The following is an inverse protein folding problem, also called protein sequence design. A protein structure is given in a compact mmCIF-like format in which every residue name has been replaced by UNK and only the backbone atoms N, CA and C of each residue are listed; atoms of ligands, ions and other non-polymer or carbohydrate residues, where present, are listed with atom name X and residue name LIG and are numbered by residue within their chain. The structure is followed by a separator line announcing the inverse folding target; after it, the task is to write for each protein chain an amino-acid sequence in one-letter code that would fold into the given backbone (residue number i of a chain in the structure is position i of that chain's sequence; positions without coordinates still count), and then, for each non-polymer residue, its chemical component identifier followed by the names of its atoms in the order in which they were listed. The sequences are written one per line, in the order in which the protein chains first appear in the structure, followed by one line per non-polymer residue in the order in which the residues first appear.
data_IF_434222072873
#
_entry.id   IF_434222072873
#
_cell.length_a   1.000
_cell.length_b   1.000
_cell.length_c   1.000
_cell.angle_alpha   90.00
_cell.angle_beta   90.00
_cell.angle_gamma   90.00
#
_symmetry.space_group_name_H-M   'P 1'
#
loop_
_entity.id
_entity.type
_entity.pdbx_description
1 polymer ?
#
# COMPACT_ATOMS: atom_id res chain seq x y z
N UNK A 1 -49.43 -14.62 -1.27
CA UNK A 1 -48.65 -13.43 -0.70
C UNK A 1 -47.31 -13.42 -1.70
N UNK A 2 -47.17 -12.55 -2.29
CA UNK A 2 -45.90 -11.97 -2.99
C UNK A 2 -45.12 -11.62 -2.58
N UNK A 3 -43.61 -12.20 -2.10
CA UNK A 3 -42.69 -11.38 -1.45
C UNK A 3 -42.08 -9.62 -2.22
N UNK A 4 -42.24 -8.57 -1.61
CA UNK A 4 -42.35 -7.87 -2.15
C UNK A 4 -40.61 -7.76 -2.25
N UNK A 5 -40.08 -7.44 -3.40
CA UNK A 5 -38.73 -6.84 -3.35
C UNK A 5 -38.01 -5.66 -3.13
N UNK A 6 -37.50 -5.54 -2.13
CA UNK A 6 -36.97 -4.72 -1.36
C UNK A 6 -36.03 -4.38 -3.03
N UNK A 7 -35.85 -3.13 -3.02
CA UNK A 7 -34.90 -2.47 -4.22
C UNK A 7 -33.84 -2.13 -2.96
N UNK A 8 -32.74 -2.71 -3.67
CA UNK A 8 -31.21 -1.72 -3.09
C UNK A 8 -31.34 -0.56 -3.59
N UNK A 9 -30.97 0.21 -2.10
CA UNK A 9 -30.91 1.80 -2.26
C UNK A 9 -30.01 1.98 -2.86
N UNK A 10 -29.24 1.95 -4.15
CA UNK A 10 -28.27 2.40 -5.06
C UNK A 10 -28.25 3.51 -4.69
N UNK A 11 -27.18 4.43 -3.54
CA UNK A 11 -26.88 5.29 -3.45
C UNK A 11 -25.40 5.30 -4.11
N UNK A 12 -26.53 6.28 -5.33
CA UNK A 12 -25.32 6.89 -6.88
C UNK A 12 -24.69 8.35 -5.67
N UNK A 13 -23.49 8.39 -6.02
CA UNK A 13 -22.53 9.17 -5.56
C UNK A 13 -22.23 9.88 -6.68
N UNK A 14 -22.44 10.86 -8.02
CA UNK A 14 -21.70 11.86 -8.46
C UNK A 14 -21.03 13.10 -7.89
N UNK A 15 -19.74 12.77 -8.06
CA UNK A 15 -18.34 13.81 -7.70
C UNK A 15 -17.65 14.18 -8.67
N UNK A 16 -17.30 15.58 -8.81
CA UNK A 16 -16.04 15.70 -9.28
C UNK A 16 -15.11 15.84 -9.10
N UNK A 17 -13.96 15.15 -9.64
CA UNK A 17 -12.74 14.83 -9.51
C UNK A 17 -11.77 16.46 -9.81
N UNK A 18 -10.55 16.47 -9.00
CA UNK A 18 -10.02 17.91 -9.74
C UNK A 18 -8.86 17.14 -11.11
N UNK A 19 -8.94 18.24 -11.45
CA UNK A 19 -7.86 18.32 -12.97
C UNK A 19 -6.48 17.11 -12.30
N UNK A 20 -6.48 16.60 -13.32
CA UNK A 20 -4.56 16.17 -12.77
C UNK A 20 -4.00 17.16 -13.20
N UNK A 21 -2.38 17.26 -12.81
CA UNK A 21 -1.28 18.44 -13.05
C UNK A 21 -1.02 17.21 -13.90
N UNK A 22 -1.12 17.42 -15.22
CA UNK A 22 0.31 16.85 -16.20
C UNK A 22 1.36 18.11 -16.49
N UNK A 23 2.69 17.63 -16.20
CA UNK A 23 4.09 18.19 -16.40
C UNK A 23 3.72 18.12 -18.25
N UNK A 24 4.28 19.40 -18.66
CA UNK A 24 3.93 20.04 -20.16
C UNK A 24 4.59 18.64 -21.18
N UNK A 25 3.89 18.24 -21.62
CA UNK A 25 4.73 17.55 -22.94
C UNK A 25 3.81 17.73 -23.91
N UNK A 26 4.17 17.98 -25.38
CA UNK A 26 3.39 18.55 -26.52
C UNK A 26 3.28 17.53 -27.42
N UNK A 27 2.09 17.34 -28.02
CA UNK A 27 1.55 17.13 -29.30
C UNK A 27 1.84 15.45 -29.56
N UNK A 28 0.34 14.72 -29.49
CA UNK A 28 -0.12 14.59 -30.88
C UNK A 28 -1.28 13.49 -30.97
N UNK A 29 -2.65 14.15 -31.95
CA UNK A 29 -3.95 13.41 -32.59
C UNK A 29 -3.77 11.76 -32.55
N UNK A 30 -4.92 10.72 -32.56
CA UNK A 30 -6.48 11.00 -33.06
C UNK A 30 -6.53 10.05 -32.61
N UNK A 31 -7.93 9.08 -32.42
CA UNK A 31 -9.38 8.44 -32.75
C UNK A 31 -9.60 7.54 -31.81
N UNK A 32 -11.27 8.35 -32.04
CA UNK A 32 -12.46 7.90 -31.66
C UNK A 32 -12.69 6.27 -31.98
N UNK A 33 -12.92 5.59 -31.30
CA UNK A 33 -13.64 4.29 -31.16
C UNK A 33 -14.98 3.88 -30.09
N UNK A 34 -16.22 4.16 -30.42
CA UNK A 34 -17.40 3.45 -29.64
C UNK A 34 -17.82 2.12 -30.01
N UNK A 35 -17.84 0.95 -29.67
CA UNK A 35 -19.52 0.50 -29.50
C UNK A 35 -19.93 0.20 -28.17
N UNK A 36 -21.28 0.17 -28.00
CA UNK A 36 -22.54 0.24 -27.49
C UNK A 36 -22.47 -1.39 -27.70
N UNK A 37 -22.87 -2.55 -26.40
CA UNK A 37 -24.19 -3.11 -26.59
C UNK A 37 -24.03 -3.97 -25.22
N UNK A 38 -24.86 -3.89 -24.60
CA UNK A 38 -25.57 -4.14 -23.52
C UNK A 38 -26.23 -5.73 -23.82
N UNK A 39 -26.30 -6.93 -23.37
CA UNK A 39 -27.52 -7.79 -22.93
C UNK A 39 -26.84 -8.25 -21.56
N UNK A 40 -28.04 -8.80 -20.75
CA UNK A 40 -28.22 -9.34 -19.41
C UNK A 40 -27.91 -10.77 -19.30
N UNK A 41 -27.02 -11.56 -18.71
CA UNK A 41 -27.38 -12.87 -18.35
C UNK A 41 -27.74 -13.51 -17.04
N UNK A 42 -29.29 -13.67 -17.04
CA UNK A 42 -30.14 -14.48 -15.65
C UNK A 42 -28.84 -15.76 -15.50
N UNK A 43 -28.49 -15.80 -14.24
CA UNK A 43 -27.60 -16.62 -13.56
C UNK A 43 -28.78 -17.40 -12.50
N UNK A 44 -29.21 -18.83 -12.92
CA UNK A 44 -30.48 -19.67 -11.81
C UNK A 44 -29.93 -19.88 -10.76
N UNK A 45 -29.92 -19.66 -9.49
CA UNK A 45 -29.41 -19.95 -8.54
C UNK A 45 -30.00 -21.62 -7.95
N UNK A 46 -29.12 -22.42 -7.44
CA UNK A 46 -29.53 -23.98 -7.51
C UNK A 46 -29.27 -23.72 -5.75
N UNK A 47 -30.15 -23.52 -5.28
CA UNK A 47 -30.20 -23.96 -3.49
C UNK A 47 -29.84 -24.99 -2.97
N UNK A 48 -29.05 -25.03 -1.86
CA UNK A 48 -28.45 -26.52 -1.64
C UNK A 48 -28.42 -26.21 -0.06
N UNK A 49 -29.50 -26.34 1.15
CA UNK A 49 -29.97 -26.65 2.03
C UNK A 49 -28.65 -27.71 3.03
N UNK A 50 -28.14 -27.07 4.06
CA UNK A 50 -27.30 -27.81 4.80
C UNK A 50 -27.43 -26.64 6.28
N UNK A 51 -28.52 -26.98 7.46
CA UNK A 51 -27.98 -26.28 8.47
C UNK A 51 -26.32 -26.88 9.33
N UNK A 52 -25.96 -25.24 9.81
CA UNK A 52 -24.41 -26.04 10.23
C UNK A 52 -25.00 -25.72 11.70
N UNK A 53 -24.59 -26.46 12.86
CA UNK A 53 -24.75 -26.39 13.91
C UNK A 53 -24.09 -25.56 14.92
N UNK A 54 -24.91 -24.96 16.35
CA UNK A 54 -24.20 -23.88 16.73
C UNK A 54 -22.72 -24.37 17.59
N UNK A 55 -21.69 -23.67 17.86
CA UNK A 55 -20.52 -23.87 18.75
C UNK A 55 -20.68 -22.82 19.71
N UNK A 56 -20.72 -22.98 20.79
CA UNK A 56 -20.92 -22.39 22.09
C UNK A 56 -19.52 -21.54 22.39
N UNK A 57 -19.72 -20.56 23.77
CA UNK A 57 -19.03 -19.31 23.69
C UNK A 57 -17.92 -20.36 24.96
N UNK A 58 -16.43 -19.74 24.52
CA UNK A 58 -15.14 -19.84 24.94
C UNK A 58 -14.92 -18.71 25.32
N UNK A 59 -14.95 -18.41 26.85
CA UNK A 59 -14.31 -17.42 27.23
C UNK A 59 -12.70 -17.32 27.34
N UNK A 60 -12.50 -15.48 26.94
CA UNK A 60 -10.84 -15.63 26.86
C UNK A 60 -10.23 -15.01 28.27
N UNK A 61 -8.98 -15.96 29.00
CA UNK A 61 -8.82 -15.22 29.85
C UNK A 61 -7.90 -14.20 30.11
N UNK A 62 -8.15 -13.20 30.75
CA UNK A 62 -7.21 -11.76 30.32
C UNK A 62 -6.14 -11.96 31.66
N UNK A 63 -4.91 -11.68 31.02
CA UNK A 63 -3.57 -11.58 31.72
C UNK A 63 -3.67 -10.59 32.10
N UNK A 64 -3.24 -10.15 33.02
CA UNK A 64 -3.02 -8.80 34.28
C UNK A 64 -1.28 -8.49 33.73
N UNK A 65 -0.95 -7.87 33.30
CA UNK A 65 0.52 -7.55 33.52
C UNK A 65 0.86 -6.17 34.07
N UNK A 66 1.12 -6.55 35.50
CA UNK A 66 1.20 -5.24 36.19
C UNK A 66 2.68 -4.76 35.69
N UNK A 67 3.10 -3.74 35.43
CA UNK A 67 4.39 -3.15 35.34
C UNK A 67 5.45 -2.34 36.37
N UNK A 68 5.56 -3.14 37.42
CA UNK A 68 7.19 -2.50 37.99
C UNK A 68 7.70 -4.02 38.02
N UNK A 69 9.01 -3.12 37.86
CA UNK A 69 10.05 -3.73 37.83
C UNK A 69 11.23 -4.15 36.54
N UNK A 70 11.75 -3.37 35.81
CA UNK A 70 12.85 -3.78 34.89
C UNK A 70 13.96 -2.73 35.66
N UNK A 71 15.20 -3.83 36.30
CA UNK A 71 16.61 -2.91 37.07
C UNK A 71 17.02 -2.33 35.94
N UNK A 72 17.46 -1.43 35.65
CA UNK A 72 18.64 -1.04 34.79
C UNK A 72 19.52 -1.95 34.90
N UNK A 73 20.96 -2.29 34.01
CA UNK A 73 22.13 -3.55 33.53
C UNK A 73 21.96 -4.24 33.75
N UNK A 74 22.34 -5.34 33.42
CA UNK A 74 22.72 -6.87 33.02
C UNK A 74 24.11 -6.69 32.37
N UNK A 75 25.32 -6.92 32.68
CA UNK A 75 26.41 -7.09 32.60
C UNK A 75 26.56 -9.03 32.20
N UNK A 76 27.17 -9.18 30.65
CA UNK A 76 27.56 -10.42 31.00
C UNK A 76 28.97 -10.72 30.84
N UNK A 77 29.26 -11.60 31.84
CA UNK A 77 30.78 -12.30 31.55
C UNK A 77 30.55 -13.21 30.94
N UNK A 78 31.69 -13.36 30.09
CA UNK A 78 32.55 -14.27 30.08
C UNK A 78 32.06 -15.13 28.83
N UNK A 79 32.85 -15.35 27.58
CA UNK A 79 33.85 -16.43 27.19
C UNK A 79 33.14 -17.54 25.86
N UNK A 80 33.23 -17.45 24.65
CA UNK A 80 33.30 -18.38 23.57
C UNK A 80 33.85 -17.40 22.54
N UNK A 81 35.45 -18.41 22.16
CA UNK A 81 36.29 -17.90 21.17
C UNK A 81 35.59 -19.19 19.51
N UNK A 82 36.04 -19.15 18.55
CA UNK A 82 35.72 -19.84 17.28
C UNK A 82 34.73 -20.16 16.51
N UNK A 83 35.11 -19.91 15.29
CA UNK A 83 36.15 -19.44 14.14
C UNK A 83 35.61 -19.49 12.39
N UNK A 84 36.21 -18.96 12.18
CA UNK A 84 35.91 -18.17 10.52
C UNK A 84 35.67 -19.29 9.53
N UNK A 85 35.52 -19.70 8.48
CA UNK A 85 36.27 -19.10 6.80
C UNK A 85 34.83 -18.44 5.65
N UNK A 86 35.44 -18.50 5.02
CA UNK A 86 35.60 -17.67 3.43
C UNK A 86 34.38 -17.99 2.57
N UNK A 87 33.76 -16.94 1.55
CA UNK A 87 32.54 -16.99 0.73
C UNK A 87 34.00 -17.82 -0.56
N UNK A 88 32.01 -18.39 -1.13
CA UNK A 88 32.70 -18.93 -2.45
C UNK A 88 32.52 -17.87 -3.64
N UNK A 89 33.08 -17.68 -4.51
CA UNK A 89 32.01 -16.65 -5.84
C UNK A 89 32.03 -18.06 -6.99
N UNK A 90 30.67 -17.39 -7.25
CA UNK A 90 30.04 -18.35 -8.37
C UNK A 90 29.96 -17.30 -9.56
N UNK A 91 30.43 -17.14 -10.60
CA UNK A 91 30.21 -16.25 -11.34
C UNK A 91 29.61 -16.87 -12.77
N UNK A 92 27.94 -16.46 -13.33
CA UNK A 92 27.06 -16.39 -14.22
C UNK A 92 27.05 -15.83 -15.01
N UNK A 93 28.23 -16.29 -16.33
CA UNK A 93 28.06 -15.29 -17.63
C UNK A 93 26.55 -15.44 -18.50
N UNK A 94 26.20 -13.65 -18.50
CA UNK A 94 24.88 -13.83 -19.59
C UNK A 94 25.72 -13.93 -20.54
N UNK A 95 24.96 -14.06 -21.76
CA UNK A 95 25.58 -14.65 -23.37
C UNK A 95 24.34 -13.10 -23.92
N UNK A 96 25.38 -12.59 -24.76
CA UNK A 96 24.71 -11.03 -25.74
C UNK A 96 24.18 -11.91 -26.62
N UNK A 97 22.81 -10.89 -26.72
CA UNK A 97 22.16 -11.29 -28.38
C UNK A 97 22.31 -9.88 -28.70
N UNK A 98 23.48 -9.91 -30.43
CA UNK A 98 23.10 -8.57 -31.27
C UNK A 98 23.14 -9.21 -32.66
N UNK A 99 22.07 -9.13 -33.53
CA UNK A 99 22.37 -9.10 -34.87
C UNK A 99 21.23 -7.63 -35.23
N UNK A 100 21.49 -7.11 -36.32
CA UNK A 100 22.69 -6.77 -37.49
C UNK A 100 20.85 -6.61 -38.48
N UNK A 101 20.61 -5.31 -39.23
CA UNK A 101 21.21 -4.80 -39.63
C UNK A 101 20.17 -3.92 -40.59
N UNK A 102 20.51 -2.53 -40.84
CA UNK A 102 20.99 -1.50 -42.28
C UNK A 102 19.23 -1.14 -43.05
N UNK A 103 19.47 -0.13 -43.16
CA UNK A 103 19.07 0.59 -44.12
C UNK A 103 17.78 0.66 -44.92
N UNK A 104 17.10 2.58 -45.26
CA UNK A 104 16.84 2.79 -46.10
C UNK A 104 17.04 4.50 -46.47
N UNK A 105 17.86 5.22 -46.60
CA UNK A 105 17.91 6.45 -46.84
C UNK A 105 17.36 6.46 -48.97
N UNK A 106 16.59 7.19 -49.24
CA UNK A 106 16.71 8.70 -49.98
C UNK A 106 15.06 9.05 -50.64
N UNK A 107 14.76 9.88 -50.30
CA UNK A 107 15.08 10.86 -51.82
C UNK A 107 13.69 12.49 -50.95
N UNK A 108 14.48 13.82 -50.81
CA UNK A 108 13.84 14.92 -51.13
C UNK A 108 13.17 15.17 -52.75
N UNK A 109 12.35 15.73 -52.55
CA UNK A 109 11.52 16.42 -53.49
C UNK A 109 11.00 17.28 -52.63
N UNK A 110 11.50 18.92 -52.94
CA UNK A 110 11.16 20.10 -52.81
C UNK A 110 9.96 20.97 -53.66
N UNK A 111 8.91 21.61 -53.25
CA UNK A 111 7.49 22.16 -54.18
C UNK A 111 7.30 22.74 -53.11
N UNK A 112 7.58 24.57 -53.46
CA UNK A 112 7.11 25.56 -52.60
C UNK A 112 5.26 26.04 -52.83
N UNK A 113 4.79 25.69 -51.88
CA UNK A 113 3.09 26.12 -52.30
C UNK A 113 3.07 27.59 -51.00
N UNK A 114 2.87 28.53 -52.05
CA UNK A 114 1.98 29.89 -51.20
C UNK A 114 0.99 29.05 -51.06
N UNK A 115 0.97 29.45 -49.42
CA UNK A 115 -0.98 29.24 -48.96
C UNK A 115 -1.12 30.65 -47.87
N UNK A 116 -1.90 31.02 -48.91
CA UNK A 116 -2.13 32.44 -48.57
C UNK A 116 -3.56 32.38 -47.02
N UNK A 117 -2.59 32.87 -45.66
CA UNK A 117 -3.66 32.80 -44.67
C UNK A 117 -4.91 33.82 -44.29
N UNK A 118 -5.94 33.01 -44.68
CA UNK A 118 -6.77 34.02 -44.34
C UNK A 118 -7.05 33.33 -42.90
N UNK A 119 -7.19 34.97 -42.00
CA UNK A 119 -7.38 34.85 -40.31
C UNK A 119 -8.53 35.35 -40.38
N UNK A 120 -9.37 33.98 -40.41
CA UNK A 120 -10.93 33.56 -39.33
C UNK A 120 -10.29 33.93 -37.86
N UNK A 121 -10.91 34.94 -37.53
CA UNK A 121 -11.47 34.57 -35.90
C UNK A 121 -11.98 33.48 -35.97
N UNK A 122 -11.50 32.35 -35.29
CA UNK A 122 -12.67 31.63 -34.60
C UNK A 122 -12.98 32.16 -33.17
N UNK A 123 -14.31 31.67 -33.01
CA UNK A 123 -15.15 31.96 -32.00
C UNK A 123 -14.08 31.55 -31.01
N UNK A 124 -13.65 32.29 -30.04
CA UNK A 124 -12.98 31.83 -28.72
C UNK A 124 -14.61 31.20 -27.46
N UNK A 125 -14.72 30.01 -27.90
CA UNK A 125 -15.33 29.54 -26.99
C UNK A 125 -14.89 29.18 -25.52
N UNK A 126 -15.34 29.87 -24.67
CA UNK A 126 -15.23 29.50 -23.18
C UNK A 126 -15.48 27.99 -23.17
N UNK A 127 -15.02 27.25 -23.14
CA UNK A 127 -15.84 25.55 -22.64
C UNK A 127 -14.96 25.87 -21.21
N UNK A 128 -16.15 25.16 -20.62
CA UNK A 128 -16.23 25.58 -19.28
C UNK A 128 -15.03 24.42 -18.60
N UNK A 129 -14.15 24.46 -17.68
CA UNK A 129 -13.11 23.54 -17.17
C UNK A 129 -14.07 22.86 -15.88
N UNK A 130 -14.82 21.60 -16.91
CA UNK A 130 -15.13 20.87 -15.90
C UNK A 130 -14.45 19.66 -15.30
N UNK A 131 -14.27 19.65 -14.31
CA UNK A 131 -13.87 18.41 -13.81
C UNK A 131 -14.24 16.80 -14.14
N UNK A 132 -13.32 16.30 -14.21
CA UNK A 132 -14.28 14.68 -14.71
C UNK A 132 -15.53 14.26 -13.63
N UNK A 133 -16.29 13.56 -14.02
CA UNK A 133 -17.38 12.99 -13.42
C UNK A 133 -17.05 11.73 -12.71
N UNK A 134 -17.19 11.13 -11.52
CA UNK A 134 -16.87 9.63 -10.70
C UNK A 134 -18.04 9.47 -10.01
N UNK A 135 -18.60 8.06 -10.36
CA UNK A 135 -20.19 7.87 -9.91
C UNK A 135 -19.40 6.30 -9.00
N UNK A 136 -19.70 6.52 -7.78
CA UNK A 136 -19.77 5.92 -6.83
C UNK A 136 -21.08 5.00 -6.75
N UNK A 137 -20.99 3.49 -7.12
CA UNK A 137 -22.47 2.84 -6.94
C UNK A 137 -22.61 1.55 -5.57
N UNK A 138 -23.40 1.32 -4.73
CA UNK A 138 -22.96 0.50 -3.62
C UNK A 138 -23.68 -0.57 -4.01
N UNK A 139 -23.31 -1.54 -3.71
CA UNK A 139 -23.82 -3.19 -3.75
C UNK A 139 -24.90 -3.33 -2.17
N UNK A 140 -25.91 -4.31 -2.08
CA UNK A 140 -26.39 -4.64 -0.87
C UNK A 140 -25.63 -4.74 0.21
N UNK A 141 -23.94 -4.92 0.28
CA UNK A 141 -23.22 -5.42 0.70
C UNK A 141 -22.60 -4.08 1.35
N UNK A 142 -22.78 -2.80 0.61
CA UNK A 142 -21.76 -1.47 0.69
C UNK A 142 -20.55 -1.68 -0.22
N UNK A 143 -20.37 -2.79 -0.93
CA UNK A 143 -18.98 -2.71 -1.68
C UNK A 143 -19.32 -1.79 -2.94
N UNK A 144 -18.10 -0.66 -2.91
CA UNK A 144 -18.57 0.85 -3.86
C UNK A 144 -17.78 -0.05 -5.32
N UNK A 145 -18.87 0.35 -6.45
CA UNK A 145 -18.37 -0.01 -7.58
C UNK A 145 -18.11 1.67 -8.33
N UNK A 146 -16.76 1.68 -8.55
CA UNK A 146 -16.28 3.14 -8.90
C UNK A 146 -16.10 3.04 -10.54
N UNK A 147 -16.59 4.11 -11.36
CA UNK A 147 -16.79 4.20 -12.63
C UNK A 147 -16.14 5.68 -12.50
N UNK A 148 -15.51 5.75 -13.30
CA UNK A 148 -14.59 7.11 -13.92
C UNK A 148 -13.96 7.46 -15.39
N UNK A 149 -13.83 8.16 -15.70
CA UNK A 149 -13.08 8.39 -17.68
C UNK A 149 -11.97 7.63 -17.08
N UNK A 150 -11.06 8.38 -16.12
CA UNK A 150 -9.36 7.88 -16.07
C UNK A 150 -9.27 7.24 -14.85
N UNK A 151 -7.76 6.56 -14.84
CA UNK A 151 -7.36 5.81 -13.43
C UNK A 151 -6.88 6.64 -12.74
N UNK A 152 -7.32 8.44 -12.46
CA UNK A 152 -6.88 9.02 -11.67
C UNK A 152 -8.54 9.14 -11.58
N UNK A 153 -9.48 9.41 -11.83
CA UNK A 153 -10.97 9.13 -11.32
C UNK A 153 -11.47 8.32 -10.83
N UNK A 154 -11.02 7.32 -10.89
CA UNK A 154 -10.83 5.60 -10.00
C UNK A 154 -10.60 5.76 -8.60
N UNK A 155 -9.33 6.14 -8.74
CA UNK A 155 -8.24 6.07 -7.52
C UNK A 155 -9.08 7.46 -6.66
N UNK A 156 -9.62 8.61 -7.15
CA UNK A 156 -9.85 9.58 -6.19
C UNK A 156 -11.27 9.14 -5.75
N UNK A 157 -11.94 8.45 -6.81
CA UNK A 157 -13.51 7.41 -5.94
C UNK A 157 -13.21 6.48 -4.82
N UNK A 158 -12.22 5.53 -5.16
CA UNK A 158 -11.10 5.23 -4.08
C UNK A 158 -10.95 5.45 -3.31
N UNK A 159 -10.34 6.81 -2.92
CA UNK A 159 -9.83 7.66 -1.60
C UNK A 159 -11.50 8.51 -1.10
N UNK A 160 -12.44 8.65 -1.40
CA UNK A 160 -13.58 9.10 -1.26
C UNK A 160 -14.79 7.65 -0.18
N UNK A 161 -14.03 6.71 -1.05
CA UNK A 161 -15.33 5.98 -0.58
C UNK A 161 -14.66 4.88 0.23
N UNK A 162 -13.31 4.68 0.32
CA UNK A 162 -12.48 4.17 1.69
C UNK A 162 -12.82 5.42 3.09
N UNK A 163 -12.21 6.71 2.82
CA UNK A 163 -13.35 7.58 3.58
C UNK A 163 -14.33 8.06 4.45
N UNK A 164 -15.62 7.58 3.15
CA UNK A 164 -16.75 7.57 3.99
C UNK A 164 -17.00 6.20 4.39
N UNK A 165 -15.99 5.20 4.88
CA UNK A 165 -16.91 4.27 5.16
C UNK A 165 -15.86 3.92 6.28
N UNK A 166 -14.42 4.70 6.09
CA UNK A 166 -12.83 4.29 7.48
C UNK A 166 -12.35 4.88 7.30
N UNK A 167 -12.97 6.65 7.74
CA UNK A 167 -11.79 7.45 7.38
C UNK A 167 -10.90 7.51 8.76
N UNK A 168 -11.23 7.15 10.09
CA UNK A 168 -10.44 6.91 11.19
C UNK A 168 -9.15 5.97 10.94
N UNK A 169 -9.68 4.89 10.70
CA UNK A 169 -8.58 3.33 10.02
C UNK A 169 -7.93 4.09 9.22
N UNK A 170 -8.55 4.37 7.91
CA UNK A 170 -7.49 5.07 7.00
C UNK A 170 -6.32 6.00 7.89
N UNK A 171 -6.83 7.34 8.49
CA UNK A 171 -5.89 7.74 9.27
C UNK A 171 -5.00 7.96 9.72
N UNK A 172 -5.23 6.59 10.88
CA UNK A 172 -4.52 6.13 11.61
C UNK A 172 -3.72 5.12 11.27
N UNK A 173 -3.60 4.74 10.00
CA UNK A 173 -2.49 3.70 9.35
C UNK A 173 -1.10 4.53 8.83
N UNK A 174 -1.86 5.77 8.47
CA UNK A 174 -0.57 6.83 8.08
C UNK A 174 0.09 7.24 9.48
N UNK A 175 -0.45 7.46 10.30
CA UNK A 175 -0.08 7.74 11.72
C UNK A 175 0.84 6.60 12.22
N UNK A 176 0.22 5.16 12.08
CA UNK A 176 1.21 4.22 11.92
C UNK A 176 2.81 4.21 11.08
N UNK A 177 2.66 4.39 9.56
CA UNK A 177 3.63 3.98 8.68
C UNK A 177 4.50 5.04 9.30
N UNK A 178 4.29 6.68 9.93
CA UNK A 178 5.16 7.28 9.99
C UNK A 178 6.01 7.74 11.56
N UNK A 179 5.42 6.54 12.60
CA UNK A 179 5.70 6.64 13.80
C UNK A 179 4.99 7.94 14.66
N UNK A 180 4.18 8.08 14.74
CA UNK A 180 3.18 9.14 15.42
C UNK A 180 2.32 8.39 15.99
N UNK A 181 2.17 7.59 16.52
CA UNK A 181 0.30 6.92 17.21
C UNK A 181 1.08 7.44 18.71
N UNK A 182 1.86 7.90 19.16
CA UNK A 182 2.14 7.12 20.83
C UNK A 182 1.80 9.05 20.96
N UNK A 183 1.92 10.13 20.66
CA UNK A 183 1.72 11.06 20.50
C UNK A 183 -0.05 11.76 20.37
N UNK A 184 -0.57 10.45 19.98
CA UNK A 184 -2.27 11.12 19.69
C UNK A 184 -3.29 9.59 20.81
N UNK A 185 -1.96 8.67 20.54
CA UNK A 185 -3.12 7.50 21.25
C UNK A 185 -2.41 6.81 22.79
N UNK A 186 -1.27 7.81 22.95
CA UNK A 186 -0.41 7.50 23.93
C UNK A 186 0.58 6.57 24.63
N UNK A 187 1.70 6.15 25.62
CA UNK A 187 2.43 5.44 25.82
C UNK A 187 2.91 4.53 25.42
N UNK A 188 1.32 3.99 25.22
CA UNK A 188 1.84 1.71 24.54
C UNK A 188 2.03 2.16 23.11
N UNK A 189 1.98 3.25 22.41
CA UNK A 189 2.23 3.27 21.25
C UNK A 189 4.16 3.72 21.11
N UNK A 190 4.65 4.07 21.84
CA UNK A 190 5.82 4.67 21.91
C UNK A 190 6.79 3.73 21.53
N UNK A 191 7.15 2.34 21.71
CA UNK A 191 8.01 0.64 21.04
C UNK A 191 7.57 0.83 19.88
N UNK A 192 6.22 1.19 19.29
CA UNK A 192 5.64 0.97 17.94
C UNK A 192 6.28 2.11 17.12
N UNK A 193 5.93 3.15 17.55
CA UNK A 193 6.80 4.32 17.11
C UNK A 193 8.26 4.61 17.03
N UNK A 194 8.93 4.13 18.04
CA UNK A 194 10.27 3.70 17.92
C UNK A 194 10.46 2.94 16.92
N UNK A 195 10.08 1.61 16.43
CA UNK A 195 10.36 0.48 15.63
C UNK A 195 10.33 1.73 14.13
N UNK A 196 9.20 2.14 14.08
CA UNK A 196 8.93 2.91 12.70
C UNK A 196 9.58 3.83 12.27
N UNK A 197 10.40 4.53 13.07
CA UNK A 197 11.36 5.71 12.95
C UNK A 197 12.72 4.74 12.87
N UNK A 198 13.01 3.56 13.26
CA UNK A 198 14.56 2.67 13.31
C UNK A 198 14.25 2.52 11.51
N UNK A 199 13.36 2.12 11.11
CA UNK A 199 12.85 2.24 9.65
C UNK A 199 13.15 3.11 8.42
N UNK A 200 12.60 4.14 9.10
CA UNK A 200 12.47 5.77 8.03
C UNK A 200 11.41 5.41 7.18
N UNK A 201 10.53 4.88 7.81
CA UNK A 201 9.23 4.77 6.34
C UNK A 201 8.75 6.12 6.03
N UNK A 202 8.53 7.13 6.77
CA UNK A 202 8.34 8.43 6.67
C UNK A 202 9.15 8.86 5.55
N UNK A 203 10.62 9.31 6.40
CA UNK A 203 11.70 10.38 5.79
C UNK A 203 12.15 9.71 4.28
N UNK A 204 12.28 7.98 4.32
CA UNK A 204 12.38 7.53 2.76
C UNK A 204 11.02 7.83 2.17
N UNK A 205 10.56 7.75 2.05
CA UNK A 205 9.15 7.96 1.25
C UNK A 205 8.89 9.56 0.96
N UNK A 206 9.24 10.42 1.98
CA UNK A 206 9.25 11.74 1.43
C UNK A 206 10.01 12.17 0.71
N UNK A 207 11.49 11.66 0.61
CA UNK A 207 12.47 12.22 0.06
C UNK A 207 12.33 11.57 -1.26
N UNK A 208 11.96 10.07 -1.78
CA UNK A 208 12.14 9.97 -2.91
C UNK A 208 10.47 9.75 -3.32
N UNK A 209 9.88 10.34 -2.97
CA UNK A 209 8.60 10.77 -4.11
C UNK A 209 8.21 11.89 -5.25
N UNK A 210 9.27 12.06 -5.53
CA UNK A 210 9.22 12.90 -6.92
C UNK A 210 10.30 12.35 -7.63
N UNK A 211 10.74 10.65 -6.99
CA UNK A 211 11.27 9.71 -8.25
C UNK A 211 10.42 8.78 -8.67
N UNK A 212 9.26 8.71 -8.41
CA UNK A 212 8.12 8.26 -8.66
C UNK A 212 8.10 8.95 -10.42
N UNK A 213 7.20 7.66 -11.24
CA UNK A 213 6.29 7.85 -12.09
C UNK A 213 5.85 8.95 -12.24
N UNK A 214 5.33 10.20 -12.93
CA UNK A 214 4.63 10.65 -13.23
C UNK A 214 2.76 10.00 -13.17
N UNK A 215 2.48 9.22 -13.78
CA UNK A 215 1.54 8.01 -13.86
C UNK A 215 1.14 7.59 -12.21
N UNK A 216 2.49 7.29 -11.40
CA UNK A 216 2.00 7.10 -10.15
C UNK A 216 1.58 7.69 -9.08
N UNK A 217 2.33 8.99 -9.33
CA UNK A 217 2.05 9.64 -8.75
C UNK A 217 0.51 10.41 -8.29
N UNK A 218 0.56 10.69 -9.81
CA UNK A 218 -1.21 11.09 -10.50
C UNK A 218 -1.99 10.27 -9.33
N UNK A 219 -2.14 8.80 -9.72
CA UNK A 219 -2.92 7.91 -9.37
C UNK A 219 -3.32 8.14 -7.33
N UNK A 220 -1.52 8.56 -6.80
CA UNK A 220 -1.74 8.33 -5.19
C UNK A 220 -2.38 10.15 -4.95
N UNK A 221 -1.91 10.72 -5.77
CA UNK A 221 -2.58 12.53 -5.92
C UNK A 221 -4.20 12.52 -5.70
N UNK A 222 -4.39 11.92 -6.78
CA UNK A 222 -5.67 11.73 -6.89
C UNK A 222 -6.82 11.40 -5.83
N UNK A 223 -5.99 10.18 -5.27
CA UNK A 223 -6.55 9.30 -4.34
C UNK A 223 -6.55 10.58 -3.02
N UNK A 224 -5.50 10.55 -2.51
CA UNK A 224 -5.84 11.90 -1.38
C UNK A 224 -6.12 12.93 -1.73
N UNK A 225 -6.59 13.77 -2.95
CA UNK A 225 -7.58 14.45 -3.22
C UNK A 225 -9.26 13.86 -3.27
N UNK A 226 -9.64 12.67 -3.33
CA UNK A 226 -10.80 11.92 -2.68
C UNK A 226 -10.80 12.06 -1.57
N UNK A 227 -9.56 10.97 -0.08
CA UNK A 227 -10.37 11.57 0.91
C UNK A 227 -10.31 12.83 1.30
N UNK A 228 -9.37 14.24 0.68
CA UNK A 228 -9.84 15.43 1.05
C UNK A 228 -10.90 16.13 1.24
N UNK A 229 -11.77 15.64 -0.07
CA UNK A 229 -13.20 15.80 -0.52
C UNK A 229 -14.08 14.93 0.25
N UNK A 230 -13.78 14.16 1.10
CA UNK A 230 -14.88 13.80 2.30
C UNK A 230 -14.23 14.53 3.13
N UNK A 231 -13.48 14.32 3.66
CA UNK A 231 -12.91 15.45 5.01
C UNK A 231 -13.78 17.10 4.83
N UNK A 232 -13.49 17.54 3.80
CA UNK A 232 -13.88 18.51 3.51
C UNK A 232 -15.57 19.02 4.03
N UNK A 233 -16.07 17.88 3.22
CA UNK A 233 -17.89 17.54 2.89
C UNK A 233 -18.41 17.48 4.85
N UNK A 234 -17.61 17.10 5.22
CA UNK A 234 -17.84 16.03 6.61
C UNK A 234 -16.65 16.20 7.37
N UNK A 235 -16.87 17.50 7.94
CA UNK A 235 -15.77 18.03 8.83
C UNK A 235 -15.94 17.90 10.00
N UNK A 236 -17.33 17.10 10.29
CA UNK A 236 -18.06 16.71 12.12
C UNK A 236 -17.07 15.11 12.35
N UNK A 237 -16.70 15.09 10.94
CA UNK A 237 -16.06 13.27 11.55
C UNK A 237 -14.95 13.00 11.03
N UNK A 238 -14.23 14.25 10.65
CA UNK A 238 -12.99 14.37 10.63
C UNK A 238 -12.43 14.24 12.39
N UNK A 239 -11.24 12.88 12.51
CA UNK A 239 -10.60 13.19 13.63
C UNK A 239 -10.18 14.19 14.59
N UNK A 240 -10.26 14.79 15.36
CA UNK A 240 -9.42 16.58 15.74
C UNK A 240 -7.68 15.75 15.44
N UNK A 241 -7.42 14.87 15.83
CA UNK A 241 -6.04 14.47 15.19
C UNK A 241 -5.60 13.85 13.91
N UNK A 242 -6.45 14.31 13.15
CA UNK A 242 -6.42 13.35 12.14
C UNK A 242 -4.44 13.99 11.46
N UNK A 243 -3.69 13.47 10.97
CA UNK A 243 -2.60 14.49 10.28
C UNK A 243 -2.89 14.69 8.74
N UNK A 244 -1.90 15.56 8.84
CA UNK A 244 -1.73 16.44 7.54
C UNK A 244 -1.62 15.75 6.18
N UNK A 245 -2.76 15.42 5.16
CA UNK A 245 -2.47 14.46 4.29
C UNK A 245 -1.62 14.93 2.96
N UNK A 246 -0.60 13.79 2.90
CA UNK A 246 0.66 14.03 1.96
C UNK A 246 0.68 12.87 1.15
N UNK A 247 1.10 13.20 -0.18
CA UNK A 247 0.84 12.24 -1.28
C UNK A 247 2.19 10.75 -0.62
N UNK A 248 3.06 11.42 -0.19
CA UNK A 248 4.27 10.26 0.06
C UNK A 248 3.49 9.45 1.28
N UNK A 249 2.68 9.48 1.94
CA UNK A 249 1.82 8.80 3.20
C UNK A 249 1.68 7.12 2.70
N UNK A 250 1.26 6.97 1.55
CA UNK A 250 0.75 6.38 0.68
C UNK A 250 1.95 5.20 0.82
N UNK A 251 3.25 5.85 0.20
CA UNK A 251 4.01 5.06 -0.20
C UNK A 251 5.14 4.71 1.13
N UNK A 252 4.82 5.58 2.62
CA UNK A 252 5.14 5.01 3.85
C UNK A 252 4.10 4.23 4.12
N UNK A 253 3.06 4.18 3.78
CA UNK A 253 2.03 2.99 4.11
C UNK A 253 2.56 1.65 3.58
N UNK A 254 2.81 1.40 2.38
CA UNK A 254 3.03 0.66 1.73
C UNK A 254 4.97 0.00 1.60
N UNK A 255 5.24 0.69 2.28
CA UNK A 255 7.19 0.65 2.67
C UNK A 255 6.84 0.12 4.22
N UNK A 256 6.10 0.55 5.00
CA UNK A 256 5.85 -0.04 6.54
C UNK A 256 5.17 -1.70 6.28
N UNK A 257 4.19 -1.64 5.32
CA UNK A 257 3.71 -3.09 5.07
C UNK A 257 4.71 -4.35 5.13
N UNK A 258 5.03 -3.80 3.60
CA UNK A 258 6.34 -4.73 3.35
C UNK A 258 7.65 -4.81 4.00
N UNK A 259 8.14 -4.29 4.73
CA UNK A 259 9.15 -4.13 5.43
C UNK A 259 9.05 -4.77 6.86
N UNK A 260 7.75 -5.19 7.19
CA UNK A 260 7.51 -6.18 8.06
C UNK A 260 7.73 -7.76 8.10
N UNK A 261 7.36 -7.94 6.42
CA UNK A 261 8.14 -9.69 6.28
C UNK A 261 9.72 -9.60 6.49
N UNK A 262 10.76 -8.97 6.15
CA UNK A 262 12.03 -8.93 6.31
C UNK A 262 12.54 -8.70 7.82
N UNK A 263 11.57 -7.97 8.92
CA UNK A 263 11.63 -7.87 9.74
C UNK A 263 11.19 -9.05 10.43
N UNK A 264 10.59 -9.93 10.11
CA UNK A 264 9.88 -10.97 10.76
C UNK A 264 10.79 -12.14 10.46
N UNK A 265 11.55 -12.02 9.46
CA UNK A 265 12.59 -13.14 8.82
C UNK A 265 14.04 -13.11 9.96
N UNK A 266 14.25 -12.02 9.84
CA UNK A 266 15.57 -11.41 10.96
C UNK A 266 14.94 -11.86 12.31
N UNK A 267 13.88 -11.34 12.44
CA UNK A 267 13.37 -12.12 14.20
C UNK A 267 13.43 -13.32 14.21
N UNK A 268 13.19 -14.10 13.17
CA UNK A 268 13.32 -15.64 13.25
C UNK A 268 14.68 -16.49 13.16
N UNK A 269 15.27 -15.84 12.88
CA UNK A 269 16.74 -15.70 13.01
C UNK A 269 17.09 -15.28 14.12
N UNK A 270 17.04 -14.68 14.55
CA UNK A 270 17.13 -14.48 16.34
C UNK A 270 16.80 -15.70 16.85
N UNK A 271 15.21 -16.06 16.90
CA UNK A 271 14.93 -17.45 17.43
C UNK A 271 15.64 -18.26 17.46
N UNK A 272 15.93 -18.69 16.21
CA UNK A 272 16.99 -19.56 15.56
C UNK A 272 18.36 -19.97 16.56
N UNK A 273 18.68 -18.55 17.03
CA UNK A 273 20.16 -18.48 17.15
C UNK A 273 19.86 -18.33 18.71
N UNK A 274 18.60 -18.71 19.47
CA UNK A 274 18.49 -18.39 21.05
C UNK A 274 17.92 -17.34 21.53
N UNK A 275 18.03 -16.00 20.49
CA UNK A 275 17.70 -14.90 21.17
C UNK A 275 16.20 -14.66 21.28
N UNK A 276 15.55 -14.47 22.14
CA UNK A 276 13.89 -13.81 22.28
C UNK A 276 13.92 -12.36 21.65
N UNK A 277 13.51 -12.12 20.84
CA UNK A 277 13.36 -10.58 20.09
C UNK A 277 12.13 -10.44 20.46
N UNK A 278 11.46 -9.15 20.21
CA UNK A 278 10.54 -8.71 20.33
C UNK A 278 9.40 -9.68 19.72
N UNK A 279 7.97 -9.82 20.03
CA UNK A 279 7.06 -10.34 19.48
C UNK A 279 6.66 -9.98 17.87
N UNK A 280 6.53 -10.94 16.65
CA UNK A 280 6.75 -11.29 15.53
C UNK A 280 4.90 -11.80 15.22
N UNK A 281 4.20 -10.72 14.37
CA UNK A 281 2.83 -11.32 13.97
C UNK A 281 2.91 -12.44 13.14
N UNK A 282 2.46 -13.31 13.49
CA UNK A 282 2.03 -14.51 12.77
C UNK A 282 1.21 -14.40 11.24
N UNK A 283 1.53 -14.71 10.51
CA UNK A 283 1.06 -14.56 9.00
C UNK A 283 1.01 -15.41 8.30
N UNK A 284 -0.29 -15.83 7.84
CA UNK A 284 -0.51 -17.04 6.93
C UNK A 284 -1.61 -16.57 5.30
N UNK A 285 -1.32 -17.68 4.13
CA UNK A 285 -2.07 -17.00 3.59
C UNK A 285 -2.56 -18.74 2.42
N UNK A 286 -4.05 -18.81 1.81
CA UNK A 286 -3.70 -20.10 1.12
C UNK A 286 -4.38 -19.27 -0.46
N UNK A 287 -3.63 -19.78 -1.67
CA UNK A 287 -3.67 -19.24 -3.11
C UNK A 287 -3.74 -20.85 -3.94
N UNK A 288 -4.85 -21.00 -4.69
CA UNK A 288 -4.84 -22.11 -5.61
C UNK A 288 -5.21 -21.38 -6.96
N UNK A 289 -4.30 -21.48 -8.30
CA UNK A 289 -4.99 -22.07 -9.43
C UNK A 289 -4.90 -23.08 -9.83
N UNK A 290 -6.35 -23.17 -10.67
CA UNK A 290 -6.90 -24.44 -11.34
C UNK A 290 -6.82 -24.57 -13.14
N UNK A 291 -5.94 -25.23 -13.39
CA UNK A 291 -6.06 -24.80 -15.27
C UNK A 291 -7.31 -25.38 -15.33
N UNK A 292 -7.66 -24.79 -16.53
CA UNK A 292 -9.25 -24.73 -17.35
C UNK A 292 -9.41 -26.57 -17.85
N UNK A 293 -8.07 -27.40 -18.33
CA UNK A 293 -7.98 -28.29 -18.46
C UNK A 293 -8.26 -29.19 -17.09
N UNK A 294 -8.31 -28.92 -16.17
CA UNK A 294 -8.60 -29.49 -14.94
C UNK A 294 -10.19 -29.14 -14.35
N UNK A 295 -10.51 -28.38 -14.91
CA UNK A 295 -12.54 -28.09 -14.38
C UNK A 295 -13.64 -28.52 -15.67
N UNK A 296 -14.63 -28.56 -15.49
CA UNK A 296 -15.67 -29.00 -16.52
C UNK A 296 -15.77 -28.27 -17.65
N UNK A 297 -15.78 -26.75 -17.29
CA UNK A 297 -16.55 -25.89 -18.17
C UNK A 297 -14.83 -25.30 -18.61
N UNK A 298 -13.93 -25.78 -18.86
CA UNK A 298 -12.71 -25.84 -19.25
C UNK A 298 -12.15 -24.08 -19.28
N UNK A 299 -12.43 -23.67 -18.05
CA UNK A 299 -12.58 -22.40 -17.48
C UNK A 299 -11.21 -22.65 -16.70
N UNK A 300 -10.05 -21.52 -16.38
CA UNK A 300 -9.47 -21.22 -14.88
C UNK A 300 -10.26 -21.29 -13.64
N UNK A 301 -9.62 -22.08 -12.80
CA UNK A 301 -10.15 -21.11 -11.04
C UNK A 301 -9.08 -20.49 -10.21
N UNK A 302 -9.56 -19.64 -9.37
CA UNK A 302 -8.40 -19.11 -8.73
C UNK A 302 -9.11 -18.62 -7.26
N UNK A 303 -8.27 -19.10 -6.53
CA UNK A 303 -8.62 -19.09 -4.74
C UNK A 303 -7.63 -17.47 -3.92
N UNK A 304 -8.42 -16.93 -3.52
CA UNK A 304 -7.67 -15.74 -3.06
C UNK A 304 -8.02 -15.77 -1.62
N UNK A 305 -6.93 -16.20 -0.67
CA UNK A 305 -7.21 -16.35 0.75
C UNK A 305 -6.44 -16.11 2.07
N UNK A 306 -6.30 -14.68 2.12
CA UNK A 306 -5.28 -14.28 3.00
C UNK A 306 -6.04 -14.08 4.29
N UNK A 307 -4.65 -15.35 5.06
CA UNK A 307 -4.92 -14.69 7.23
C UNK A 307 -4.15 -14.06 7.24
N UNK A 308 -4.74 -12.67 7.76
CA UNK A 308 -4.35 -11.56 8.53
C UNK A 308 -5.08 -11.43 9.53
N UNK A 309 -4.45 -10.40 10.35
CA UNK A 309 -5.16 -10.01 11.99
C UNK A 309 -6.70 -9.14 11.18
N UNK A 310 -7.62 -9.59 11.71
CA UNK A 310 -9.26 -8.80 11.74
C UNK A 310 -9.05 -7.24 12.13
N UNK A 311 -8.09 -6.76 12.95
CA UNK A 311 -7.52 -5.85 13.45
C UNK A 311 -6.27 -5.02 12.86
N UNK A 312 -6.89 -3.90 13.16
CA UNK A 312 -5.38 -3.15 12.50
C UNK A 312 -5.12 -2.88 11.12
N UNK A 313 -3.66 -3.17 10.21
CA UNK A 313 -3.77 -2.38 9.02
C UNK A 313 -4.09 -3.27 8.18
N UNK A 314 -4.12 -4.57 8.59
CA UNK A 314 -4.39 -5.52 6.86
C UNK A 314 -5.97 -6.22 7.21
N UNK A 315 -7.05 -5.34 7.76
CA UNK A 315 -8.60 -5.55 7.62
C UNK A 315 -8.63 -4.77 5.76
N UNK A 316 -9.04 -5.92 5.04
CA UNK A 316 -9.18 -5.22 4.01
C UNK A 316 -10.44 -4.27 3.53
N UNK A 317 -10.28 -3.86 2.76
CA UNK A 317 -11.84 -3.40 2.19
C UNK A 317 -11.90 -3.75 0.95
N UNK A 318 -12.66 -4.35 0.65
CA UNK A 318 -13.19 -4.58 -1.02
C UNK A 318 -13.92 -3.27 -1.77
N UNK A 319 -13.41 -3.28 -2.99
CA UNK A 319 -14.06 -2.39 -4.58
C UNK A 319 -13.98 -3.02 -5.22
N UNK A 320 -14.29 -2.36 -6.52
CA UNK A 320 -14.25 -2.39 -7.88
C UNK A 320 -14.36 -1.06 -8.23
N UNK A 321 -12.78 -1.36 -9.59
CA UNK A 321 -12.59 -0.10 -10.06
C UNK A 321 -12.95 -0.19 -11.47
N UNK A 322 -13.37 1.14 -12.49
CA UNK A 322 -13.60 1.14 -13.35
C UNK A 322 -13.55 2.42 -14.26
N UNK A 323 -11.81 2.46 -14.40
CA UNK A 323 -11.74 3.66 -15.12
C UNK A 323 -10.41 3.71 -15.57
N UNK A 324 -10.20 4.42 -16.85
CA UNK A 324 -9.12 4.40 -18.06
C UNK A 324 -9.27 2.79 -18.19
N UNK A 325 -7.28 2.48 -17.48
CA UNK A 325 -7.17 0.96 -18.10
C UNK A 325 -7.68 0.14 -16.96
N UNK A 326 -8.18 1.04 -15.63
CA UNK A 326 -8.35 0.06 -13.84
C UNK A 326 -9.35 -0.31 -14.34
N UNK A 327 -9.38 -2.21 -14.80
CA UNK A 327 -10.90 -2.90 -14.70
C UNK A 327 -10.50 -3.94 -13.55
N UNK A 328 -11.14 -3.15 -12.20
CA UNK A 328 -10.17 -4.40 -11.41
C UNK A 328 -11.76 -4.98 -10.15
N UNK A 329 -11.37 -5.43 -9.48
CA UNK A 329 -12.25 -6.52 -8.38
C UNK A 329 -11.86 -7.07 -7.41
N UNK A 330 -11.61 -6.57 -6.40
CA UNK A 330 -11.10 -6.98 -5.44
C UNK A 330 -10.86 -6.47 -3.75
N UNK A 331 -9.59 -6.55 -3.21
CA UNK A 331 -8.87 -5.75 -1.81
C UNK A 331 -8.33 -5.18 -2.04
N UNK A 332 -8.31 -3.82 -1.37
CA UNK A 332 -7.64 -2.77 -0.85
C UNK A 332 -7.36 -2.99 0.46
N UNK A 333 -5.87 -2.43 1.06
CA UNK A 333 -5.91 -1.99 2.56
C UNK A 333 -5.83 -0.48 2.67
N UNK A 334 -6.95 -0.36 3.76
CA UNK A 334 -7.37 0.70 3.92
C UNK A 334 -5.74 1.99 4.05
N UNK A 335 -6.09 3.04 3.07
CA UNK A 335 -4.77 4.01 3.38
C UNK A 335 -3.99 3.52 1.61
N UNK A 336 -4.43 2.34 0.73
CA UNK A 336 -3.83 2.24 -0.50
C UNK A 336 -4.68 2.60 -1.62
N UNK A 337 -4.19 2.99 -2.91
CA UNK A 337 -5.16 3.94 -3.64
C UNK A 337 -5.74 2.53 -4.62
N UNK A 338 -5.42 1.27 -5.01
CA UNK A 338 -5.59 0.16 -5.97
C UNK A 338 -5.72 -0.79 -4.92
N UNK A 339 -6.47 -2.09 -5.66
CA UNK A 339 -6.98 -3.31 -4.88
C UNK A 339 -5.31 -4.19 -5.37
N UNK A 340 -5.21 -4.92 -4.22
CA UNK A 340 -3.76 -5.15 -4.06
C UNK A 340 -3.90 -6.73 -4.32
N UNK A 341 -5.07 -7.53 -3.91
CA UNK A 341 -5.43 -8.76 -4.03
C UNK A 341 -7.23 -8.89 -5.42
N UNK A 342 -7.18 -9.61 -6.00
CA UNK A 342 -8.32 -9.30 -6.79
C UNK A 342 -8.79 -10.47 -8.46
N UNK A 343 -9.51 -10.05 -9.31
CA UNK A 343 -9.15 -10.13 -10.49
C UNK A 343 -10.10 -9.33 -11.33
N UNK A 344 -9.26 -9.68 -12.51
CA UNK A 344 -10.33 -8.69 -13.38
C UNK A 344 -10.74 -9.63 -14.66
N UNK A 345 -11.26 -9.17 -15.76
CA UNK A 345 -12.06 -9.94 -17.03
C UNK A 345 -10.79 -10.85 -17.77
N UNK A 346 -9.20 -10.42 -17.84
CA UNK A 346 -8.17 -11.60 -17.99
C UNK A 346 -7.23 -12.19 -17.05
N UNK A 347 -7.48 -11.68 -15.71
CA UNK A 347 -6.15 -12.09 -14.63
C UNK A 347 -6.90 -12.09 -13.08
N UNK A 348 -6.33 -13.01 -12.35
CA UNK A 348 -6.35 -13.16 -11.10
C UNK A 348 -4.98 -13.27 -10.48
N UNK A 349 -5.18 -11.96 -9.41
CA UNK A 349 -3.75 -11.79 -8.56
C UNK A 349 -4.14 -12.48 -7.30
N UNK A 350 -3.50 -13.51 -6.91
CA UNK A 350 -3.35 -13.84 -5.25
C UNK A 350 -1.72 -13.63 -4.55
N UNK A 351 -1.77 -13.18 -3.56
CA UNK A 351 -0.30 -12.99 -2.69
C UNK A 351 -0.22 -14.23 -1.54
N UNK A 352 0.54 -15.14 -1.27
CA UNK A 352 1.11 -15.88 -0.07
C UNK A 352 2.22 -15.50 0.62
N UNK A 353 2.31 -15.56 1.90
CA UNK A 353 3.38 -15.44 2.54
C UNK A 353 4.57 -16.36 1.77
N UNK A 354 5.47 -15.93 0.72
CA UNK A 354 6.38 -16.98 0.48
C UNK A 354 7.29 -17.21 0.71
N UNK A 355 8.07 -16.74 2.02
CA UNK A 355 9.24 -16.50 2.98
C UNK A 355 10.23 -16.50 2.45
N UNK A 356 10.91 -15.77 1.26
CA UNK A 356 12.13 -15.61 1.23
C UNK A 356 12.77 -15.41 1.71
N UNK A 357 13.88 -15.69 2.41
CA UNK A 357 14.87 -14.92 2.97
C UNK A 357 15.19 -13.34 2.32
N UNK A 358 15.05 -12.88 3.15
CA UNK A 358 14.88 -11.47 2.62
C UNK A 358 15.71 -10.37 3.73
N UNK A 359 16.34 -11.15 4.65
CA UNK A 359 17.11 -10.02 5.88
C UNK A 359 18.30 -11.04 6.54
N UNK A 360 19.17 -10.31 6.71
CA UNK A 360 20.44 -11.08 7.42
C UNK A 360 20.32 -10.75 9.12
N UNK A 361 20.72 -11.56 10.21
CA UNK A 361 21.02 -10.83 11.29
C UNK A 361 22.27 -11.00 11.22
N UNK A 362 23.24 -10.03 11.59
CA UNK A 362 25.17 -9.67 12.27
C UNK A 362 25.11 -9.35 13.64
N UNK A 363 25.80 -10.12 14.00
CA UNK A 363 26.34 -10.45 15.82
C UNK A 363 27.81 -9.24 15.29
N UNK A 364 27.86 -8.16 16.14
CA UNK A 364 28.64 -6.95 16.19
C UNK A 364 29.38 -7.32 17.32
N UNK A 365 31.28 -7.47 16.98
CA UNK A 365 31.82 -6.95 18.34
C UNK A 365 31.85 -5.66 18.42
N UNK A 366 31.46 -5.04 19.55
CA UNK A 366 31.65 -3.64 19.91
C UNK A 366 32.87 -3.66 21.01
N UNK A 367 33.43 -2.17 20.59
CA UNK A 367 34.53 -1.91 21.45
C UNK A 367 34.21 -1.42 22.87
N UNK A 368 34.95 -2.91 23.71
CA UNK A 368 35.04 -2.31 25.46
C UNK A 368 35.39 -1.47 25.56
N UNK A 369 36.09 -0.28 24.92
CA UNK A 369 36.82 0.85 25.24
C UNK A 369 36.10 2.29 24.82
N UNK A 370 35.10 1.87 23.90
CA UNK A 370 34.27 2.81 23.19
C UNK A 370 33.05 2.21 22.53
N UNK A 371 31.77 1.89 23.78
CA UNK A 371 30.69 1.46 23.00
C UNK A 371 30.07 2.07 21.62
N UNK A 372 30.54 3.32 20.93
CA UNK A 372 30.42 3.91 19.63
C UNK A 372 31.24 3.25 18.74
N UNK A 373 31.96 2.00 18.63
CA UNK A 373 32.64 1.55 17.56
C UNK A 373 31.85 0.22 17.77
N UNK A 374 32.05 -0.25 16.32
CA UNK A 374 32.28 -1.70 16.03
C UNK A 374 32.97 -2.16 15.03
N UNK A 375 33.56 -3.74 15.40
CA UNK A 375 34.70 -4.53 14.88
C UNK A 375 34.32 -4.71 13.06
N UNK A 376 34.94 -3.93 12.16
CA UNK A 376 34.48 -4.54 10.68
C UNK A 376 36.13 -4.48 10.04
N UNK A 377 36.42 -5.90 9.74
CA UNK A 377 37.71 -6.16 9.13
C UNK A 377 38.65 -5.84 9.42
N UNK A 378 38.68 -6.21 10.93
CA UNK A 378 39.72 -6.26 12.18
C UNK A 378 39.86 -4.87 12.80
N UNK A 379 39.44 -4.22 12.11
CA UNK A 379 39.69 -2.57 12.59
C UNK A 379 38.21 -2.23 13.53
N UNK A 380 38.26 -1.48 14.25
CA UNK A 380 37.24 0.00 15.06
C UNK A 380 36.69 0.54 13.92
N UNK A 381 35.06 0.71 13.73
CA UNK A 381 35.11 1.87 13.15
C UNK A 381 33.73 2.62 13.95
N UNK A 382 33.64 4.21 14.27
CA UNK A 382 32.63 4.78 14.64
C UNK A 382 30.99 4.19 14.07
N UNK A 383 29.93 4.05 14.64
CA UNK A 383 29.02 3.71 14.40
C UNK A 383 27.72 4.99 14.30
N UNK A 384 27.11 4.77 12.90
CA UNK A 384 26.19 6.15 12.43
C UNK A 384 25.17 6.05 13.90
N UNK A 385 25.26 7.66 14.39
CA UNK A 385 24.18 7.36 15.77
C UNK A 385 22.98 9.38 14.80
N UNK A 386 21.60 8.52 14.73
CA UNK A 386 20.92 9.22 14.64
C UNK A 386 20.39 9.46 15.68
N UNK A 387 19.62 11.27 15.89
CA UNK A 387 18.66 11.74 16.78
C UNK A 387 17.09 11.30 16.05
N UNK A 388 16.14 10.91 17.22
CA UNK A 388 14.73 11.34 16.80
C UNK A 388 14.28 11.63 17.98
N UNK A 389 13.43 12.70 18.37
CA UNK A 389 12.45 13.31 18.76
C UNK A 389 11.16 12.47 18.50
N UNK A 390 10.60 11.89 19.43
CA UNK A 390 9.61 11.04 19.64
C UNK A 390 8.53 11.95 20.54
N UNK A 391 7.21 11.72 20.44
CA UNK A 391 6.32 12.53 21.56
C UNK A 391 5.11 11.44 21.42
N UNK A 392 4.73 11.62 23.31
CA UNK A 392 4.13 10.82 23.84
C UNK A 392 3.03 11.84 24.95
N UNK A 393 1.58 11.22 24.27
CA UNK A 393 0.43 11.65 25.15
C UNK A 393 0.87 11.21 26.45
N UNK A 394 0.72 12.10 27.31
CA UNK A 394 0.52 11.87 28.77
C UNK A 394 -1.19 12.37 29.35
N UNK A 395 -1.93 11.85 29.42
CA UNK A 395 -3.05 12.97 29.75
C UNK A 395 -3.70 13.83 28.85
N UNK A 396 -3.29 15.03 29.26
CA UNK A 396 -3.69 16.27 28.24
C UNK A 396 -2.44 16.49 27.95
N UNK A 397 -0.94 16.01 28.46
CA UNK A 397 -0.20 16.59 27.58
C UNK A 397 1.20 15.84 26.95
N UNK A 398 1.78 16.34 26.00
CA UNK A 398 2.39 15.45 24.99
C UNK A 398 3.48 16.24 25.50
N UNK A 399 4.44 14.97 25.65
CA UNK A 399 6.10 15.27 26.15
C UNK A 399 6.23 14.73 25.06
N UNK A 400 8.22 15.24 24.90
CA UNK A 400 8.83 14.91 23.82
C UNK A 400 10.39 13.99 24.35
N UNK A 401 10.69 13.06 24.06
CA UNK A 401 12.24 12.36 24.30
C UNK A 401 12.84 11.86 22.96
N UNK A 402 14.00 12.28 23.42
CA UNK A 402 15.40 12.36 22.11
C UNK A 402 15.62 10.79 22.71
N UNK A 403 15.79 10.03 21.23
CA UNK A 403 16.17 8.90 21.33
C UNK A 403 17.31 8.82 20.11
N UNK A 404 18.58 8.37 20.53
CA UNK A 404 19.80 7.59 19.72
C UNK A 404 19.38 6.59 18.92
N UNK A 405 19.46 6.33 17.61
CA UNK A 405 19.26 5.45 16.96
C UNK A 405 20.76 5.46 16.24
N UNK A 406 21.68 3.65 16.63
CA UNK A 406 22.83 3.25 16.44
C UNK A 406 22.64 2.45 15.20
N UNK A 407 23.58 2.92 14.27
CA UNK A 407 23.83 1.87 12.80
C UNK A 407 25.03 1.80 12.33
N UNK A 408 25.49 0.54 11.67
CA UNK A 408 26.66 0.63 11.40
C UNK A 408 26.65 0.25 9.69
#
# INVERSE_FOLDING_TARGET
MTPAWVSPLQTAVTLASPRPTCPDESRTRTRTYCPTRCCPSELMMARSSRTLPKIGSARTPTMDMRLSQIPASISWQSGLRYLSFKRSHRTTRHRDWQHGRDRMRTALLTTPLLALTLLVPSPRGKAAEKGEEVTILRDEFGVPHIFAATEEGAAFGMGYAQAQDRLEELLTQYRRAEGTMSEVFGSEYLLHDYRQRLWRHRAVAEANYPRLSAKTRALIEAYQAGIKKYMREHPNEVPKWAPALHPWQVVALGRMIIWGWPEGDAGRDLQNAGIRPDPIEARGSNQWVVAGSRTLDGVPLALIDPHLSWYGQFRFYEARLYGGALKTSGVAIPGLPLTSLGHNAYCSIAMTTGGPDAADVYEEEINPDNPRQYRYDGVWKDMTVRREVIKVKNGDKVDSKTYEIEYT
#
